data_IF_666599724242
#
_entry.id   IF_666599724242
#
_cell.length_a   1.000
_cell.length_b   1.000
_cell.length_c   1.000
_cell.angle_alpha   90.00
_cell.angle_beta   90.00
_cell.angle_gamma   90.00
#
_symmetry.space_group_name_H-M   'P 1'
#
loop_
_entity.id
_entity.type
_entity.pdbx_description
1 polymer ?
#
# COMPACT_ATOMS: atom_id res chain seq x y z
N UNK A 1 -3.12 36.12 4.88
CA UNK A 1 -3.94 35.70 5.63
C UNK A 1 -4.07 34.73 5.61
N UNK A 2 -4.05 33.70 6.75
CA UNK A 2 -3.58 32.29 7.33
C UNK A 2 -4.89 32.60 8.31
N UNK A 3 -5.72 31.17 8.37
CA UNK A 3 -5.98 30.21 9.45
C UNK A 3 -7.25 29.63 8.80
N UNK A 4 -7.40 27.94 8.89
CA UNK A 4 -8.17 27.24 8.72
C UNK A 4 -7.77 26.01 9.32
N UNK A 5 -7.20 25.62 10.00
CA UNK A 5 -6.38 24.43 10.41
C UNK A 5 -7.76 23.82 11.19
N UNK A 6 -8.55 22.68 10.17
CA UNK A 6 -9.39 22.13 10.53
C UNK A 6 -8.95 21.03 11.76
N UNK A 7 -8.83 21.55 13.18
CA UNK A 7 -8.55 20.72 13.87
C UNK A 7 -10.20 20.22 14.64
N UNK A 8 -10.21 18.86 14.24
CA UNK A 8 -11.50 18.15 14.57
C UNK A 8 -11.83 18.65 16.67
N UNK A 9 -12.96 18.75 17.01
CA UNK A 9 -12.85 19.06 18.38
C UNK A 9 -13.10 17.51 18.93
N UNK A 10 -12.26 17.22 19.83
CA UNK A 10 -12.04 15.29 20.60
C UNK A 10 -13.24 14.70 20.68
N UNK A 11 -14.51 15.52 20.48
CA UNK A 11 -15.84 14.35 20.48
C UNK A 11 -15.89 14.33 18.61
N UNK A 12 -15.76 14.87 18.21
CA UNK A 12 -16.20 14.77 16.30
C UNK A 12 -15.06 13.65 16.47
N UNK A 13 -14.23 13.92 16.66
CA UNK A 13 -13.10 12.61 15.97
C UNK A 13 -13.71 11.36 16.90
N UNK A 14 -13.94 11.30 18.22
CA UNK A 14 -14.29 10.23 18.55
C UNK A 14 -15.73 9.76 17.98
N UNK A 15 -17.02 10.34 17.21
CA UNK A 15 -17.62 10.10 16.84
C UNK A 15 -17.37 9.43 15.32
N UNK A 16 -16.40 10.09 14.24
CA UNK A 16 -16.75 9.60 13.07
C UNK A 16 -15.61 8.31 13.66
N UNK A 17 -14.84 7.99 14.39
CA UNK A 17 -14.04 6.68 14.77
C UNK A 17 -15.12 5.99 14.77
N UNK A 18 -16.25 5.91 15.65
CA UNK A 18 -17.34 5.42 15.72
C UNK A 18 -17.84 4.67 14.71
N UNK A 19 -18.49 5.69 13.69
CA UNK A 19 -19.30 5.50 12.74
C UNK A 19 -18.43 4.38 11.54
N UNK A 20 -17.19 4.91 11.45
CA UNK A 20 -16.02 4.12 10.50
C UNK A 20 -15.84 2.45 11.49
N UNK A 21 -15.65 2.39 12.68
CA UNK A 21 -16.16 0.98 13.52
C UNK A 21 -17.83 0.56 13.16
N UNK A 22 -18.49 1.20 12.68
CA UNK A 22 -19.92 0.54 12.66
C UNK A 22 -20.16 0.11 11.72
N UNK A 23 -19.40 0.61 10.41
CA UNK A 23 -19.33 0.29 8.91
C UNK A 23 -18.24 -0.78 8.75
N UNK A 24 -17.37 -1.21 9.51
CA UNK A 24 -16.59 -1.95 8.98
C UNK A 24 -17.21 -3.12 10.16
N UNK A 25 -17.87 -3.06 11.23
CA UNK A 25 -18.58 -4.40 11.07
C UNK A 25 -19.49 -4.53 10.47
N UNK A 26 -20.73 -3.60 9.92
CA UNK A 26 -21.57 -4.27 9.26
C UNK A 26 -21.38 -4.49 7.58
N UNK A 27 -19.71 -4.49 7.32
CA UNK A 27 -18.94 -5.30 6.82
C UNK A 27 -18.19 -6.67 6.77
N UNK A 28 -18.53 -7.32 8.08
CA UNK A 28 -18.19 -8.66 8.34
C UNK A 28 -17.05 -8.67 9.49
N UNK A 29 -16.49 -7.44 9.31
CA UNK A 29 -14.48 -7.17 10.15
C UNK A 29 -15.00 -7.55 11.89
N UNK A 30 -15.01 -8.62 12.24
CA UNK A 30 -15.05 -8.57 13.50
C UNK A 30 -13.76 -8.10 14.26
N UNK A 31 -12.37 -8.12 13.78
CA UNK A 31 -11.52 -7.33 14.15
C UNK A 31 -10.90 -6.64 13.17
N UNK A 32 -10.10 -5.37 13.97
CA UNK A 32 -9.58 -4.74 13.45
C UNK A 32 -7.76 -4.05 13.88
N UNK A 33 -7.09 -4.29 13.40
CA UNK A 33 -6.11 -4.26 13.84
C UNK A 33 -5.33 -2.47 13.63
N UNK A 34 -4.91 -1.74 15.24
CA UNK A 34 -4.40 -0.31 15.15
C UNK A 34 -3.09 -0.72 15.28
N UNK A 35 -2.07 0.54 15.36
CA UNK A 35 -1.02 0.41 14.89
C UNK A 35 -0.54 0.76 16.50
N UNK A 36 0.41 0.33 17.52
CA UNK A 36 0.50 0.48 18.67
C UNK A 36 0.30 1.93 19.75
N UNK A 37 1.20 2.72 18.79
CA UNK A 37 0.63 4.00 19.16
C UNK A 37 -0.78 4.49 19.02
N UNK A 38 -1.89 4.01 17.93
CA UNK A 38 -3.23 4.44 18.12
C UNK A 38 -3.52 4.10 19.26
N UNK A 39 -3.84 2.94 19.45
CA UNK A 39 -3.79 2.01 21.02
C UNK A 39 -3.62 2.78 22.11
N UNK A 40 -2.04 3.51 21.92
CA UNK A 40 -1.67 4.04 23.02
C UNK A 40 -2.40 5.24 23.47
N UNK A 41 -2.47 6.12 22.37
CA UNK A 41 -3.63 7.49 22.02
C UNK A 41 -4.78 7.10 22.81
N UNK A 42 -5.32 5.99 22.20
CA UNK A 42 -7.25 5.92 22.85
C UNK A 42 -6.86 5.34 24.64
N UNK A 43 -5.83 4.90 24.83
CA UNK A 43 -5.63 4.82 26.22
C UNK A 43 -5.56 6.25 26.90
N UNK A 44 -5.15 6.96 26.18
CA UNK A 44 -5.27 8.53 27.32
C UNK A 44 -5.99 9.20 27.33
N UNK A 45 -7.52 8.65 26.20
CA UNK A 45 -8.25 9.35 26.65
C UNK A 45 -9.54 9.79 27.40
N UNK A 46 -9.46 11.34 28.08
CA UNK A 46 -10.52 11.09 29.35
C UNK A 46 -11.64 10.02 29.30
N UNK A 47 -12.01 9.21 29.74
CA UNK A 47 -12.92 8.94 29.74
C UNK A 47 -12.84 7.01 29.50
N UNK A 48 -11.70 6.27 28.99
CA UNK A 48 -11.18 5.37 28.37
C UNK A 48 -11.72 4.13 29.84
N UNK A 49 -11.91 4.57 31.25
CA UNK A 49 -12.23 4.31 31.88
C UNK A 49 -13.39 4.00 32.72
N UNK A 50 -14.24 4.85 32.06
CA UNK A 50 -15.78 5.50 32.86
C UNK A 50 -16.69 4.90 31.93
N UNK A 51 -16.60 3.66 31.32
CA UNK A 51 -17.82 2.83 30.53
C UNK A 51 -17.17 1.31 31.47
N UNK A 52 -15.98 0.85 32.24
CA UNK A 52 -16.13 -0.50 32.08
C UNK A 52 -16.45 -0.87 34.09
N UNK A 53 -17.73 -1.15 34.38
CA UNK A 53 -17.82 -2.08 35.13
C UNK A 53 -16.73 -2.84 35.10
N UNK A 54 -16.23 -3.15 36.38
CA UNK A 54 -15.00 -4.61 36.20
C UNK A 54 -15.59 -5.73 36.68
N UNK A 55 -15.60 -6.11 35.38
CA UNK A 55 -15.79 -8.17 35.00
C UNK A 55 -14.84 -8.19 34.94
N UNK A 56 -14.77 -9.21 35.92
CA UNK A 56 -13.29 -10.02 35.90
C UNK A 56 -12.96 -10.57 34.58
N UNK A 57 -11.91 -10.36 33.99
CA UNK A 57 -11.41 -11.20 32.82
C UNK A 57 -11.01 -12.66 33.22
N UNK A 58 -12.60 -13.46 32.81
CA UNK A 58 -12.57 -15.22 32.59
C UNK A 58 -10.99 -15.94 31.81
N UNK A 59 -10.45 -16.62 32.84
CA UNK A 59 -9.44 -17.20 32.15
C UNK A 59 -9.81 -18.14 31.11
N UNK A 60 -9.18 -18.76 29.85
CA UNK A 60 -9.70 -19.89 28.94
C UNK A 60 -9.46 -20.64 30.01
N UNK A 61 -10.67 -21.70 29.54
CA UNK A 61 -10.36 -23.30 29.64
C UNK A 61 -9.03 -23.66 30.27
N UNK A 62 -8.35 -24.45 30.47
CA UNK A 62 -7.83 -25.89 30.48
C UNK A 62 -7.99 -26.50 29.21
N UNK A 63 -6.66 -27.47 28.53
CA UNK A 63 -6.97 -28.14 27.77
C UNK A 63 -6.98 -29.81 28.20
N UNK A 64 -8.61 -30.29 28.25
CA UNK A 64 -8.78 -31.48 28.49
C UNK A 64 -7.66 -32.56 27.42
N UNK A 65 -6.92 -33.32 28.42
CA UNK A 65 -6.04 -34.25 27.65
C UNK A 65 -7.15 -35.54 27.19
N UNK A 66 -7.42 -35.75 26.15
CA UNK A 66 -7.90 -37.17 25.42
C UNK A 66 -6.23 -37.99 24.86
N UNK A 67 -5.89 -38.93 25.79
CA UNK A 67 -4.74 -39.80 25.30
C UNK A 67 -4.68 -40.67 24.33
N UNK A 68 -4.08 -40.88 22.93
CA UNK A 68 -3.82 -41.58 22.47
C UNK A 68 -2.25 -42.25 21.46
N UNK A 69 -1.86 -42.92 21.57
CA UNK A 69 -0.78 -43.39 22.04
C UNK A 69 0.03 -43.58 21.02
N UNK A 70 1.62 -43.10 20.78
CA UNK A 70 2.55 -42.96 19.77
C UNK A 70 3.81 -43.43 20.57
N UNK A 71 4.34 -44.55 19.97
CA UNK A 71 5.51 -45.03 20.60
C UNK A 71 7.02 -44.34 20.40
N UNK A 72 7.93 -44.60 21.04
CA UNK A 72 9.59 -43.66 20.96
C UNK A 72 10.62 -44.68 20.48
N UNK A 73 10.98 -44.18 19.92
CA UNK A 73 12.54 -44.36 20.74
C UNK A 73 13.48 -43.14 20.31
N UNK A 74 14.21 -42.38 20.64
CA UNK A 74 15.61 -41.95 21.01
C UNK A 74 16.17 -40.75 19.61
N UNK A 75 16.23 -39.10 20.03
CA UNK A 75 17.38 -38.63 19.51
C UNK A 75 18.36 -38.64 20.25
N UNK A 76 19.87 -39.65 19.55
CA UNK A 76 21.06 -38.78 20.08
C UNK A 76 21.83 -37.35 19.80
N UNK A 77 22.09 -36.45 20.50
CA UNK A 77 22.44 -35.62 20.36
C UNK A 77 23.59 -35.10 19.79
N UNK A 78 24.03 -34.65 18.67
CA UNK A 78 24.93 -34.05 17.94
C UNK A 78 25.54 -32.63 18.42
N UNK A 79 26.60 -32.08 18.76
CA UNK A 79 27.25 -31.17 19.26
C UNK A 79 27.03 -29.50 18.21
N UNK A 80 26.96 -28.37 18.40
CA UNK A 80 26.68 -27.09 17.99
C UNK A 80 27.66 -26.59 16.86
N UNK A 81 27.19 -26.68 15.52
CA UNK A 81 27.68 -26.00 14.50
C UNK A 81 27.05 -24.53 14.61
N UNK A 82 28.01 -23.58 14.28
CA UNK A 82 27.36 -21.99 14.57
C UNK A 82 26.70 -21.67 13.62
N UNK A 83 25.44 -21.26 14.31
CA UNK A 83 24.29 -20.60 13.95
C UNK A 83 24.42 -19.70 12.83
N UNK A 84 24.54 -19.35 11.50
CA UNK A 84 24.90 -18.65 10.78
C UNK A 84 23.31 -18.15 10.23
N UNK A 85 22.90 -17.30 11.22
CA UNK A 85 21.28 -16.62 11.10
C UNK A 85 21.67 -16.05 9.93
N UNK A 86 20.11 -16.48 8.96
CA UNK A 86 19.67 -15.55 7.64
C UNK A 86 19.79 -14.08 8.28
N UNK A 87 20.67 -13.23 8.33
CA UNK A 87 20.01 -11.79 8.35
C UNK A 87 19.49 -11.03 6.79
N UNK A 88 17.53 -11.82 7.11
CA UNK A 88 17.11 -10.95 5.78
C UNK A 88 16.91 -9.18 6.13
N UNK A 89 18.24 -9.00 5.61
CA UNK A 89 18.03 -7.26 5.78
C UNK A 89 17.09 -7.33 4.09
N UNK A 90 16.07 -6.64 4.31
CA UNK A 90 15.68 -6.19 2.99
C UNK A 90 16.32 -5.48 1.95
N UNK A 91 17.09 -6.64 1.18
CA UNK A 91 17.71 -6.25 0.01
C UNK A 91 17.05 -4.65 -0.80
N UNK A 92 16.87 -3.91 -0.26
CA UNK A 92 16.82 -2.58 -2.14
C UNK A 92 16.82 -3.34 -2.77
N UNK A 93 16.06 -3.41 -4.15
CA UNK A 93 16.23 -4.49 -5.61
C UNK A 93 17.20 -3.33 -6.04
N UNK A 94 18.42 -4.24 -6.34
CA UNK A 94 18.93 -3.80 -7.29
C UNK A 94 18.88 -2.59 -8.39
N UNK A 95 19.11 -1.60 -7.90
CA UNK A 95 19.08 0.16 -8.85
C UNK A 95 18.50 0.00 -9.97
N UNK A 96 17.81 0.01 -10.99
CA UNK A 96 17.79 -0.05 -12.61
C UNK A 96 19.29 0.86 -12.63
N UNK A 97 19.00 0.51 -14.32
CA UNK A 97 20.56 1.50 -14.42
C UNK A 97 19.69 2.01 -16.06
N UNK A 98 18.40 2.55 -15.76
CA UNK A 98 18.04 3.09 -17.20
C UNK A 98 18.74 3.68 -18.76
N UNK A 99 18.86 3.77 -19.59
CA UNK A 99 19.87 3.89 -20.37
C UNK A 99 18.59 4.93 -21.60
N UNK A 100 20.11 5.64 -22.14
CA UNK A 100 19.11 6.85 -22.93
C UNK A 100 19.91 8.18 -22.90
N UNK A 101 20.06 8.89 -23.91
CA UNK A 101 20.61 10.02 -23.64
C UNK A 101 19.68 11.25 -22.95
N UNK A 102 18.80 11.14 -23.11
CA UNK A 102 17.53 12.09 -22.92
C UNK A 102 16.99 11.42 -21.35
N UNK A 103 16.39 12.08 -20.33
CA UNK A 103 15.40 11.86 -19.51
C UNK A 103 14.30 11.20 -20.25
N UNK A 104 13.68 11.77 -21.13
CA UNK A 104 12.39 10.93 -21.75
C UNK A 104 12.96 9.26 -22.57
N UNK A 105 14.53 9.67 -22.82
CA UNK A 105 14.47 8.48 -23.28
C UNK A 105 14.88 7.08 -22.70
N UNK A 106 15.06 7.77 -21.01
CA UNK A 106 15.22 6.66 -19.55
C UNK A 106 14.21 6.58 -19.27
N UNK A 107 12.98 7.06 -19.45
CA UNK A 107 11.42 6.85 -18.90
C UNK A 107 10.97 5.71 -20.00
N UNK A 108 10.92 6.16 -21.42
CA UNK A 108 10.71 5.32 -22.24
C UNK A 108 11.60 3.41 -22.16
N UNK A 109 12.63 4.09 -22.00
CA UNK A 109 13.57 2.60 -21.23
C UNK A 109 12.96 1.44 -19.85
N UNK A 110 12.77 2.73 -18.73
CA UNK A 110 12.13 2.18 -17.79
C UNK A 110 10.84 1.80 -18.09
N UNK A 111 10.37 2.02 -19.00
CA UNK A 111 8.54 1.59 -19.29
C UNK A 111 8.12 0.86 -20.13
N UNK A 112 9.12 -0.17 -20.72
CA UNK A 112 9.69 -1.18 -21.38
C UNK A 112 10.19 -2.23 -20.52
N UNK A 113 10.75 -1.87 -19.20
CA UNK A 113 11.20 -2.54 -18.38
C UNK A 113 10.31 -3.40 -17.69
N UNK A 114 9.80 -2.54 -16.95
CA UNK A 114 8.29 -2.65 -16.07
C UNK A 114 7.59 -3.23 -17.09
N UNK A 115 7.14 -2.92 -18.22
CA UNK A 115 6.22 -4.10 -19.09
C UNK A 115 6.56 -5.32 -18.98
N UNK A 116 7.82 -5.85 -19.03
CA UNK A 116 8.31 -7.46 -18.99
C UNK A 116 8.79 -7.52 -17.53
N UNK A 117 8.64 -7.01 -16.51
CA UNK A 117 8.69 -7.36 -15.03
C UNK A 117 7.35 -8.64 -14.75
N UNK A 118 8.26 -10.29 -15.05
CA UNK A 118 7.30 -10.93 -14.35
C UNK A 118 6.51 -11.14 -12.86
N UNK A 119 8.01 -10.89 -12.19
CA UNK A 119 7.21 -10.68 -10.65
C UNK A 119 6.04 -9.56 -10.37
N UNK A 120 5.82 -8.62 -11.52
CA UNK A 120 4.93 -7.60 -11.10
C UNK A 120 3.77 -7.97 -11.46
N UNK A 121 3.54 -8.92 -13.09
CA UNK A 121 2.75 -9.56 -13.54
C UNK A 121 2.23 -10.59 -12.74
N UNK A 122 2.83 -11.91 -12.03
CA UNK A 122 2.86 -12.59 -11.52
C UNK A 122 2.27 -12.44 -10.21
N UNK A 123 2.17 -11.49 -9.40
CA UNK A 123 1.31 -11.08 -7.78
C UNK A 123 -0.08 -11.07 -7.59
N UNK A 124 -0.84 -11.18 -9.16
CA UNK A 124 -2.16 -10.75 -9.51
C UNK A 124 -2.06 -9.92 -9.81
N UNK A 125 -2.09 -9.65 -11.18
CA UNK A 125 -2.64 -8.80 -12.02
C UNK A 125 -4.20 -8.80 -12.87
N UNK A 126 -5.09 -7.60 -12.96
CA UNK A 126 -6.12 -7.89 -13.11
C UNK A 126 -6.42 -8.59 -14.52
N UNK A 127 -5.43 -7.37 -15.21
CA UNK A 127 -5.41 -8.02 -17.07
C UNK A 127 -3.97 -7.42 -16.85
N UNK A 128 -3.06 -8.08 -17.88
CA UNK A 128 -1.68 -7.56 -18.58
C UNK A 128 -1.51 -6.20 -19.17
N UNK A 129 -1.99 -5.60 -18.08
CA UNK A 129 -2.27 -3.75 -19.05
C UNK A 129 -1.66 -2.58 -17.85
N UNK A 130 -0.30 -2.87 -18.08
CA UNK A 130 0.15 -1.75 -17.65
C UNK A 130 -0.31 -0.71 -17.37
N UNK A 131 -0.36 0.10 -16.50
CA UNK A 131 -0.38 2.20 -15.92
C UNK A 131 0.80 2.36 -15.88
N UNK A 132 1.80 2.98 -16.74
CA UNK A 132 2.85 3.41 -16.31
C UNK A 132 2.96 5.02 -15.72
N UNK A 133 3.87 5.91 -16.22
CA UNK A 133 3.46 7.17 -15.80
C UNK A 133 3.18 8.72 -17.36
N UNK A 134 2.83 9.51 -17.31
CA UNK A 134 2.53 10.50 -17.93
C UNK A 134 3.19 11.91 -17.17
N UNK A 135 3.26 12.42 -18.22
CA UNK A 135 3.95 14.01 -17.85
C UNK A 135 5.25 14.84 -18.26
N UNK A 136 5.71 15.60 -17.77
CA UNK A 136 7.18 15.90 -18.07
C UNK A 136 8.02 14.93 -17.33
N UNK A 137 8.80 14.85 -18.39
CA UNK A 137 10.57 14.29 -17.48
C UNK A 137 10.94 15.39 -16.34
N UNK A 138 11.37 16.21 -17.39
CA UNK A 138 11.59 17.66 -16.49
C UNK A 138 10.72 18.48 -15.31
N UNK A 139 9.67 17.98 -14.84
CA UNK A 139 8.90 18.84 -14.18
C UNK A 139 9.58 18.81 -12.73
N UNK A 140 9.64 19.90 -11.92
CA UNK A 140 9.80 19.83 -10.58
C UNK A 140 8.73 19.31 -9.78
N UNK A 141 7.61 18.77 -10.09
CA UNK A 141 6.60 18.59 -8.90
C UNK A 141 6.41 16.85 -9.85
N UNK A 142 6.14 16.15 -8.82
CA UNK A 142 5.97 14.53 -9.15
C UNK A 142 4.90 14.12 -8.23
N UNK A 143 3.58 13.92 -8.95
CA UNK A 143 2.54 13.13 -7.99
C UNK A 143 2.40 11.35 -8.46
N UNK A 144 2.51 10.81 -7.20
CA UNK A 144 2.80 9.44 -7.39
C UNK A 144 1.45 8.82 -6.27
N UNK A 145 0.58 8.10 -6.88
CA UNK A 145 -0.71 7.21 -6.66
C UNK A 145 0.09 5.82 -5.89
N UNK A 146 -1.27 5.00 -5.34
CA UNK A 146 -0.79 3.72 -4.81
C UNK A 146 -0.88 2.80 -5.95
N UNK A 147 -2.26 2.46 -6.93
CA UNK A 147 -1.91 1.64 -7.69
C UNK A 147 -2.92 2.07 -9.26
N UNK A 148 -3.18 1.58 -10.10
CA UNK A 148 -4.29 2.17 -10.98
C UNK A 148 -5.18 1.97 -10.70
N UNK A 149 -6.27 2.83 -10.98
CA UNK A 149 -7.92 1.62 -11.25
C UNK A 149 -8.85 1.06 -12.44
N UNK A 150 -9.99 0.97 -12.27
CA UNK A 150 -10.36 0.15 -13.78
C UNK A 150 -10.23 1.88 -14.93
N UNK A 151 -10.31 2.74 -14.52
CA UNK A 151 -10.39 3.41 -15.88
C UNK A 151 -8.88 3.87 -16.34
N UNK A 152 -8.25 3.80 -15.15
CA UNK A 152 -6.42 3.91 -15.29
C UNK A 152 -6.12 2.26 -16.17
N UNK A 153 -6.48 1.56 -15.94
CA UNK A 153 -5.99 0.22 -16.86
C UNK A 153 -6.85 0.55 -18.55
N UNK A 154 -7.88 0.92 -18.31
CA UNK A 154 -8.46 0.69 -19.72
C UNK A 154 -8.05 1.82 -20.56
N UNK A 155 -7.44 2.95 -20.36
CA UNK A 155 -6.91 3.66 -21.18
C UNK A 155 -5.49 3.49 -21.04
N UNK A 156 -4.55 3.55 -19.78
CA UNK A 156 -3.54 3.23 -19.77
C UNK A 156 -2.57 4.51 -19.49
N UNK A 157 -3.40 5.35 -19.07
CA UNK A 157 -3.32 6.44 -18.03
C UNK A 157 -3.54 6.42 -16.62
N UNK A 158 -2.55 7.05 -15.95
CA UNK A 158 -2.76 7.23 -14.75
C UNK A 158 -3.63 8.48 -14.20
N UNK A 159 -4.45 8.09 -12.92
CA UNK A 159 -5.00 9.56 -12.48
C UNK A 159 -5.83 10.09 -13.89
N UNK A 160 -6.99 9.32 -14.19
CA UNK A 160 -8.03 9.61 -15.35
C UNK A 160 -9.86 9.16 -14.79
N UNK A 161 -9.53 8.53 -13.75
CA UNK A 161 -10.66 8.04 -12.85
C UNK A 161 -11.17 9.24 -12.30
N UNK A 162 -12.60 9.06 -11.80
CA UNK A 162 -13.44 9.92 -10.63
C UNK A 162 -12.11 10.97 -9.66
N UNK A 163 -11.02 10.13 -8.95
CA UNK A 163 -10.08 11.24 -8.07
C UNK A 163 -9.02 11.64 -8.92
N UNK A 164 -8.39 11.26 -10.55
CA UNK A 164 -8.12 12.07 -11.29
C UNK A 164 -8.36 13.09 -11.64
N UNK A 165 -9.41 13.17 -12.46
CA UNK A 165 -10.16 14.60 -12.59
C UNK A 165 -9.93 15.20 -11.39
N UNK A 166 -10.72 15.13 -9.86
CA UNK A 166 -10.28 15.85 -8.72
C UNK A 166 -8.88 16.45 -8.76
N UNK A 167 -7.84 15.27 -8.90
CA UNK A 167 -6.24 15.99 -8.91
C UNK A 167 -6.42 17.03 -10.37
N UNK A 168 -6.28 16.84 -11.02
CA UNK A 168 -6.40 17.49 -12.59
C UNK A 168 -7.30 18.59 -11.88
N UNK A 169 -8.03 19.00 -11.32
CA UNK A 169 -8.90 20.45 -11.17
C UNK A 169 -7.78 20.80 -9.63
N UNK A 170 -7.08 20.10 -8.77
CA UNK A 170 -6.39 20.76 -7.94
C UNK A 170 -5.24 21.37 -8.40
N UNK A 171 -4.37 20.60 -9.30
CA UNK A 171 -3.18 20.92 -10.42
C UNK A 171 -3.35 22.34 -11.40
N UNK A 172 -4.58 22.70 -11.59
CA UNK A 172 -5.27 23.76 -12.16
C UNK A 172 -5.21 24.85 -11.34
N UNK A 173 -5.55 24.29 -10.43
CA UNK A 173 -5.74 25.88 -9.38
C UNK A 173 -4.68 26.38 -8.67
N UNK A 174 -3.71 25.17 -8.72
CA UNK A 174 -2.47 25.71 -8.55
C UNK A 174 -1.67 26.74 -9.38
N UNK A 175 -1.99 26.42 -10.43
CA UNK A 175 -1.89 27.54 -11.84
C UNK A 175 -0.76 26.44 -12.78
N UNK A 176 -0.69 25.41 -12.18
CA UNK A 176 -0.07 24.11 -13.66
C UNK A 176 -0.76 23.71 -14.30
N UNK A 177 -0.29 23.04 -15.29
CA UNK A 177 -0.99 22.23 -16.45
C UNK A 177 -0.60 21.10 -16.16
N UNK A 178 -1.48 19.72 -16.37
CA UNK A 178 -1.25 18.63 -17.14
C UNK A 178 -1.38 18.04 -18.59
N UNK A 179 -0.76 17.99 -19.50
CA UNK A 179 0.80 16.50 -18.49
C UNK A 179 2.07 18.07 -18.44
N UNK A 180 1.90 18.85 -18.47
CA UNK A 180 3.23 19.96 -19.63
C UNK A 180 3.70 20.15 -18.44
N UNK A 181 3.72 20.40 -17.23
CA UNK A 181 4.05 21.07 -15.87
C UNK A 181 4.71 20.29 -14.99
N UNK A 182 4.02 19.16 -14.71
CA UNK A 182 4.03 17.89 -13.63
C UNK A 182 4.18 16.55 -14.13
N UNK A 183 4.94 15.32 -13.42
CA UNK A 183 5.12 14.10 -13.79
C UNK A 183 4.01 13.54 -12.93
N UNK A 184 3.47 12.61 -13.28
CA UNK A 184 2.08 11.78 -12.44
C UNK A 184 2.39 10.21 -12.83
N UNK A 185 2.61 9.29 -11.98
CA UNK A 185 3.02 7.83 -11.67
C UNK A 185 2.44 7.23 -10.65
N UNK A 186 2.46 5.95 -10.66
CA UNK A 186 1.93 5.01 -9.30
C UNK A 186 2.91 4.24 -8.71
N UNK A 187 2.83 3.53 -7.40
CA UNK A 187 4.13 2.62 -7.14
C UNK A 187 3.73 1.69 -7.70
N UNK A 188 2.84 0.86 -7.96
CA UNK A 188 2.07 -0.33 -9.03
C UNK A 188 2.10 -0.08 -9.81
N UNK A 189 2.71 -0.39 -11.00
CA UNK A 189 2.34 -0.33 -12.49
C UNK A 189 1.05 -0.91 -13.02
N UNK A 190 0.39 -2.27 -12.37
CA UNK A 190 -0.90 -2.69 -12.54
C UNK A 190 -1.69 -2.84 -11.58
N UNK A 191 -3.28 -2.88 -12.09
CA UNK A 191 -4.42 -3.09 -11.39
C UNK A 191 -4.53 -4.37 -10.50
N UNK A 192 -4.47 -4.29 -9.21
CA UNK A 192 -4.18 -5.46 -8.10
C UNK A 192 -5.71 -5.88 -8.43
N UNK A 193 -5.40 -7.21 -8.47
CA UNK A 193 -6.67 -8.53 -8.70
C UNK A 193 -6.91 -8.36 -6.93
N UNK A 194 -8.75 -8.50 -7.15
CA UNK A 194 -9.00 -8.65 -5.90
C UNK A 194 -10.44 -9.95 -6.40
N UNK A 195 -10.24 -11.17 -5.70
CA UNK A 195 -11.12 -12.07 -5.24
C UNK A 195 -10.64 -12.66 -6.84
N UNK A 196 -12.04 -13.60 -7.90
CA UNK A 196 -11.50 -14.03 -9.09
C UNK A 196 -12.10 -12.77 -10.13
N UNK A 197 -10.93 -12.73 -10.80
CA UNK A 197 -10.64 -11.50 -11.72
C UNK A 197 -12.06 -11.52 -12.87
N UNK A 198 -13.00 -12.60 -13.03
CA UNK A 198 -14.18 -12.38 -13.90
C UNK A 198 -15.33 -11.50 -13.46
N UNK A 199 -15.22 -11.21 -11.75
CA UNK A 199 -16.34 -10.69 -11.15
C UNK A 199 -15.64 -9.05 -10.93
N UNK A 200 -14.00 -9.11 -10.72
CA UNK A 200 -13.74 -7.76 -10.22
C UNK A 200 -14.39 -6.34 -10.86
N UNK A 201 -14.91 -6.50 -11.85
CA UNK A 201 -15.43 -5.64 -12.45
C UNK A 201 -14.72 -4.00 -12.56
N UNK A 202 -15.42 -3.24 -12.03
CA UNK A 202 -14.69 -1.83 -11.83
C UNK A 202 -14.03 -1.65 -10.39
N UNK A 203 -14.34 -2.76 -9.39
CA UNK A 203 -13.92 -2.55 -7.74
C UNK A 203 -12.43 -2.27 -7.91
N UNK A 204 -11.85 -1.56 -6.76
CA UNK A 204 -10.18 -1.44 -6.88
C UNK A 204 -10.02 -1.99 -5.27
N UNK A 205 -8.52 -2.23 -5.28
CA UNK A 205 -8.58 -2.62 -3.87
C UNK A 205 -7.04 -2.05 -3.36
N UNK A 206 -6.49 -1.82 -2.56
CA UNK A 206 -5.24 -1.25 -1.96
C UNK A 206 -4.06 -2.55 -2.24
N UNK A 207 -2.98 -1.84 -3.17
CA UNK A 207 -1.82 -2.87 -3.03
C UNK A 207 -1.92 -3.65 -1.86
N UNK A 208 -0.88 -4.95 -2.03
CA UNK A 208 -0.15 -5.65 -0.55
C UNK A 208 0.95 -4.90 -0.94
N UNK A 209 1.99 -4.84 0.20
CA UNK A 209 3.15 -4.76 0.22
C UNK A 209 4.38 -5.59 -0.70
N UNK A 210 3.61 -6.87 -0.86
CA UNK A 210 4.75 -7.66 -1.76
C UNK A 210 4.84 -7.00 -3.08
N UNK A 211 3.26 -6.56 -3.60
CA UNK A 211 2.84 -6.07 -5.06
C UNK A 211 3.85 -4.71 -5.06
N UNK A 212 3.98 -3.77 -4.04
CA UNK A 212 4.50 -2.54 -3.91
C UNK A 212 6.24 -2.70 -3.98
N UNK A 213 6.44 -3.99 -3.20
CA UNK A 213 8.15 -4.17 -3.02
C UNK A 213 8.66 -4.63 -4.76
N UNK A 214 7.78 -5.30 -5.23
CA UNK A 214 8.11 -5.44 -6.61
C UNK A 214 8.21 -4.21 -7.74
N UNK A 215 7.63 -3.46 -7.58
CA UNK A 215 7.34 -2.68 -8.48
C UNK A 215 8.02 -1.44 -8.03
N UNK A 216 8.21 -1.37 -6.82
CA UNK A 216 9.53 -0.34 -6.09
C UNK A 216 10.41 -0.08 -6.57
N UNK A 217 11.10 -0.60 -7.17
CA UNK A 217 12.33 -0.10 -8.29
C UNK A 217 12.36 0.84 -9.35
N UNK A 218 10.65 0.93 -9.85
CA UNK A 218 10.46 1.55 -11.14
C UNK A 218 10.22 3.19 -10.85
N UNK A 219 9.51 2.93 -9.68
CA UNK A 219 9.15 4.17 -9.13
C UNK A 219 10.64 5.21 -8.55
N UNK A 220 11.21 4.26 -7.77
CA UNK A 220 12.34 5.03 -7.65
C UNK A 220 13.63 5.26 -8.84
N UNK A 221 13.43 4.76 -9.60
CA UNK A 221 14.07 5.04 -11.11
C UNK A 221 13.50 6.19 -11.49
N UNK A 222 12.23 6.43 -11.32
CA UNK A 222 11.65 7.59 -12.02
C UNK A 222 11.58 8.94 -11.43
N UNK A 223 11.37 8.14 -10.22
CA UNK A 223 12.16 10.34 -8.84
C UNK A 223 13.89 10.48 -9.43
N UNK A 224 14.57 9.23 -9.87
CA UNK A 224 15.74 9.60 -9.85
C UNK A 224 16.29 10.27 -11.16
N UNK A 225 15.71 9.46 -12.42
CA UNK A 225 15.62 10.28 -13.43
C UNK A 225 14.96 12.16 -13.48
N UNK A 226 13.26 11.68 -13.18
CA UNK A 226 12.99 13.16 -13.10
C UNK A 226 13.34 14.41 -12.07
N UNK A 227 14.04 13.84 -11.12
CA UNK A 227 14.67 14.69 -9.74
C UNK A 227 13.42 15.98 -9.60
N UNK A 228 12.42 15.67 -8.72
CA UNK A 228 11.19 16.42 -8.55
C UNK A 228 12.06 17.36 -7.29
N UNK A 229 11.29 18.21 -6.56
CA UNK A 229 11.82 19.44 -6.30
C UNK A 229 11.14 19.69 -4.92
#
# INVERSE_FOLDING_TARGET
>A
MPDSTFTPRIPEAIQALREVLVLEKASGTERITLSVDSVKRLQELPGYLQGRGAAPLAQPPAPRMAEEKVVAPTLQSDPPSPAVAPSITPAFPSALQPQGATKAEKIAWLAREAERCEECRGLGTLREVMVFSVGNPDADLMFVGEAPGFEEERQQEPFIGPAGQKLTQIIKAMGLRRPEDVYISNIVKFRPMKGDPRFQGQQNRKPEPREMAASLKYVLAEIEIVRPK
#
